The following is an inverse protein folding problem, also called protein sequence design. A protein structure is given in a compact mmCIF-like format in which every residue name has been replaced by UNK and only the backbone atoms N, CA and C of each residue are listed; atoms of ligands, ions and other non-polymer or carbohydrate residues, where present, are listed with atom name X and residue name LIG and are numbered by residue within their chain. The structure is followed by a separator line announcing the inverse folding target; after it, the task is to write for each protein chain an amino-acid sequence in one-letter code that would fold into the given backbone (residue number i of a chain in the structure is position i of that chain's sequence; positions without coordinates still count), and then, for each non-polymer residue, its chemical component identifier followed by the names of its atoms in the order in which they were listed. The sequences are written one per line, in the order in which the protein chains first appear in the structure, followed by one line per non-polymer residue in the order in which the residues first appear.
data_IF_549113959890
#
_entry.id   IF_549113959890
#
_cell.length_a   1.000
_cell.length_b   1.000
_cell.length_c   1.000
_cell.angle_alpha   90.00
_cell.angle_beta   90.00
_cell.angle_gamma   90.00
#
_symmetry.space_group_name_H-M   'P 1'
#
loop_
_entity.id
_entity.type
_entity.pdbx_description
1 polymer ?
#
# COMPACT_ATOMS: atom_id res chain seq x y z
N UNK A 1 25.24 9.96 -4.67
CA UNK A 1 24.10 8.62 -4.67
C UNK A 1 22.76 9.21 -4.18
N UNK A 2 21.76 9.65 -5.09
CA UNK A 2 20.55 9.91 -4.55
C UNK A 2 19.82 8.48 -3.62
N UNK A 3 19.68 9.00 -2.64
CA UNK A 3 19.05 7.97 -1.51
C UNK A 3 17.69 7.36 -2.04
N UNK A 4 17.61 7.01 -2.35
CA UNK A 4 16.27 6.12 -2.42
C UNK A 4 15.23 5.71 -1.33
N UNK A 5 14.48 6.63 -1.59
CA UNK A 5 13.30 6.42 -0.14
C UNK A 5 12.31 5.54 -0.37
N UNK A 6 12.67 4.57 0.44
CA UNK A 6 11.72 3.20 0.09
C UNK A 6 9.84 3.49 0.61
N UNK A 7 9.06 2.75 -0.41
CA UNK A 7 7.48 2.94 -0.33
C UNK A 7 7.18 2.07 1.06
N UNK A 8 6.55 2.93 2.01
CA UNK A 8 6.60 2.64 3.36
C UNK A 8 5.14 2.00 3.65
N UNK A 9 4.62 1.27 2.38
CA UNK A 9 3.68 -0.13 2.52
C UNK A 9 4.41 -1.15 2.15
N UNK A 10 5.56 -1.27 1.32
CA UNK A 10 6.20 -2.54 1.08
C UNK A 10 7.29 -2.76 0.48
N UNK A 11 8.08 -1.42 1.08
CA UNK A 11 9.42 -1.46 1.23
C UNK A 11 9.85 -1.62 -0.68
N UNK A 12 9.24 -1.72 -1.62
CA UNK A 12 9.75 -1.10 -2.63
C UNK A 12 10.58 0.13 -2.82
N UNK A 13 11.49 0.27 -4.21
CA UNK A 13 11.43 1.48 -4.79
C UNK A 13 10.31 2.55 -4.91
N UNK A 14 10.49 3.75 -3.83
CA UNK A 14 9.28 4.76 -4.41
C UNK A 14 9.41 5.34 -5.77
N UNK A 15 8.25 6.47 -5.97
CA UNK A 15 8.01 6.83 -7.10
C UNK A 15 8.24 8.77 -6.80
N UNK A 16 7.63 8.58 -4.63
CA UNK A 16 7.10 9.75 -4.68
C UNK A 16 6.20 9.67 -3.60
N UNK A 17 5.90 10.86 -3.13
CA UNK A 17 4.69 10.72 -2.21
C UNK A 17 3.20 10.70 -3.29
N UNK A 18 2.61 9.76 -3.11
CA UNK A 18 0.95 9.34 -3.00
C UNK A 18 -0.33 9.64 -2.45
N UNK A 19 -0.82 10.00 -2.46
CA UNK A 19 -2.24 10.15 -1.38
C UNK A 19 -1.54 10.58 0.19
N UNK A 20 -0.76 11.44 -0.15
CA UNK A 20 -0.20 11.77 1.23
C UNK A 20 1.46 11.08 1.86
N UNK A 21 1.29 9.87 1.24
CA UNK A 21 2.39 9.00 1.93
C UNK A 21 3.21 8.64 0.13
N UNK A 22 4.72 8.26 1.04
CA UNK A 22 6.06 7.80 0.05
C UNK A 22 5.64 6.18 -0.28
N UNK A 23 5.40 6.24 -1.49
CA UNK A 23 4.91 5.29 -2.32
C UNK A 23 5.66 4.32 -3.60
N UNK A 24 5.29 3.34 -3.69
CA UNK A 24 6.00 2.85 -5.21
C UNK A 24 4.46 2.59 -5.74
N UNK A 25 4.61 3.23 -7.41
CA UNK A 25 3.31 2.84 -8.18
C UNK A 25 2.56 1.58 -8.22
N UNK A 26 3.00 0.70 -7.71
CA UNK A 26 2.20 -0.49 -7.43
C UNK A 26 1.23 -0.51 -5.90
N UNK A 27 1.49 0.43 -4.77
CA UNK A 27 0.91 0.63 -4.15
C UNK A 27 -0.18 2.14 -4.33
N UNK A 28 0.16 3.09 -5.07
CA UNK A 28 -0.36 4.45 -6.00
C UNK A 28 -1.41 3.37 -6.17
N UNK A 29 -1.26 2.78 -7.38
CA UNK A 29 -2.62 1.97 -8.25
C UNK A 29 -3.07 1.20 -7.77
N UNK A 30 -3.36 0.31 -6.45
CA UNK A 30 -3.67 -0.43 -5.29
C UNK A 30 -4.59 0.33 -4.63
N UNK A 31 -4.05 1.70 -4.27
CA UNK A 31 -4.94 2.29 -2.95
C UNK A 31 -6.24 3.14 -4.27
N UNK A 32 -5.77 3.93 -5.01
CA UNK A 32 -6.60 4.45 -6.25
C UNK A 32 -7.89 3.44 -6.56
N UNK A 33 -7.28 2.38 -7.41
CA UNK A 33 -8.53 1.37 -7.34
C UNK A 33 -9.81 1.18 -6.22
N UNK A 34 -8.78 0.21 -5.16
CA UNK A 34 -9.49 0.24 -3.55
C UNK A 34 -10.38 1.01 -3.55
N UNK A 35 -10.15 2.55 -3.59
CA UNK A 35 -11.16 3.42 -3.01
C UNK A 35 -12.30 3.94 -4.56
N UNK A 36 -11.83 3.72 -5.47
CA UNK A 36 -12.91 3.94 -6.99
C UNK A 36 -13.80 2.89 -6.42
N UNK A 37 -13.22 1.57 -6.21
CA UNK A 37 -14.45 0.24 -6.25
C UNK A 37 -14.97 0.15 -4.95
N UNK A 38 -15.30 0.62 -3.80
CA UNK A 38 -15.39 1.15 -2.63
C UNK A 38 -14.65 -0.64 -2.23
N UNK A 39 -13.64 -1.02 -2.48
CA UNK A 39 -13.61 -2.38 -2.26
C UNK A 39 -12.95 -2.91 -0.92
N UNK A 40 -14.34 -3.93 -0.67
CA UNK A 40 -14.43 -4.55 0.95
C UNK A 40 -13.36 -6.11 0.33
N UNK A 41 -12.40 -6.63 0.95
CA UNK A 41 -10.99 -7.44 0.74
C UNK A 41 -11.33 -8.28 2.49
N UNK A 42 -11.19 -9.26 2.18
CA UNK A 42 -11.11 -10.26 3.36
C UNK A 42 -10.01 -10.80 3.51
N UNK A 43 -9.34 -10.82 4.62
CA UNK A 43 -7.97 -11.50 5.02
C UNK A 43 -7.97 -13.14 5.07
N UNK A 44 -7.10 -13.72 4.21
CA UNK A 44 -6.89 -15.27 4.25
C UNK A 44 -6.75 -15.56 5.59
N UNK A 45 -6.08 -14.54 6.32
CA UNK A 45 -5.56 -15.22 7.24
C UNK A 45 -5.97 -14.10 8.72
N UNK A 46 -5.31 -13.85 9.63
CA UNK A 46 -5.56 -13.71 10.41
C UNK A 46 -5.27 -11.95 10.78
N UNK A 47 -5.67 -11.58 9.74
CA UNK A 47 -5.53 -10.20 9.60
C UNK A 47 -4.09 -8.88 9.99
N UNK A 48 -3.19 -10.18 10.32
CA UNK A 48 -1.83 -9.56 10.47
C UNK A 48 -0.93 -9.77 9.76
N UNK A 49 -0.70 -9.97 8.56
CA UNK A 49 -0.44 -9.93 6.88
C UNK A 49 1.13 -9.02 6.94
N UNK A 50 2.48 -9.78 7.31
CA UNK A 50 3.44 -8.65 6.66
C UNK A 50 3.37 -8.91 5.15
N UNK A 51 3.27 -7.06 4.87
CA UNK A 51 3.48 -6.39 3.88
C UNK A 51 4.81 -6.07 2.95
N UNK A 52 5.54 -6.76 2.12
CA UNK A 52 6.85 -6.44 1.37
C UNK A 52 6.69 -6.39 -0.23
N UNK A 53 7.83 -6.31 -0.79
CA UNK A 53 7.87 -6.35 -2.67
C UNK A 53 6.98 -7.40 -3.07
N UNK A 54 7.36 -8.11 -2.22
CA UNK A 54 7.28 -10.52 -2.52
C UNK A 54 6.14 -10.33 -2.43
N UNK A 55 5.52 -9.49 -1.45
CA UNK A 55 4.37 -10.54 -0.62
C UNK A 55 2.69 -9.65 -0.38
N UNK A 56 2.82 -8.47 -1.21
CA UNK A 56 2.31 -7.25 -1.22
C UNK A 56 0.96 -7.61 -1.81
N UNK A 57 0.63 -8.92 -2.70
CA UNK A 57 -0.59 -9.05 -3.52
C UNK A 57 -1.41 -10.20 -3.07
N UNK A 58 -0.67 -11.12 -1.56
CA UNK A 58 -1.49 -12.08 -0.91
C UNK A 58 -2.56 -11.84 -0.04
N UNK A 59 -2.53 -10.74 0.15
CA UNK A 59 -3.47 -9.92 0.77
C UNK A 59 -3.63 -8.60 0.95
N UNK A 60 -5.21 -8.28 0.01
CA UNK A 60 -5.22 -7.16 -0.06
C UNK A 60 -6.03 -6.79 0.80
N UNK A 61 -6.39 -7.19 1.92
CA UNK A 61 -7.25 -6.45 3.22
C UNK A 61 -6.20 -5.99 4.22
N UNK A 62 -5.22 -6.52 4.29
CA UNK A 62 -3.66 -6.12 5.22
C UNK A 62 -3.14 -4.67 4.60
N UNK A 63 -3.00 -4.99 2.86
CA UNK A 63 -2.16 -4.10 2.23
C UNK A 63 -2.89 -2.62 1.90
N UNK A 64 -4.60 -2.23 1.89
CA UNK A 64 -5.62 -1.04 2.10
C UNK A 64 -5.20 -0.67 3.44
N UNK A 65 -5.09 -1.63 4.82
CA UNK A 65 -5.54 -1.56 6.34
C UNK A 65 -3.86 -0.90 6.32
N UNK A 66 -2.99 -1.33 5.77
CA UNK A 66 -1.89 -0.64 6.25
C UNK A 66 -2.03 0.80 5.21
N UNK A 67 -2.09 0.60 4.16
CA UNK A 67 -2.12 2.08 3.58
C UNK A 67 -3.21 3.41 4.38
N UNK A 68 -4.11 2.64 4.56
CA UNK A 68 -4.92 3.49 5.59
C UNK A 68 -4.26 4.09 6.53
N UNK A 69 -3.40 3.18 7.39
CA UNK A 69 -3.05 3.41 9.05
C UNK A 69 -1.83 4.00 8.70
N UNK A 70 -1.11 4.39 7.87
CA UNK A 70 -0.10 5.27 7.57
C UNK A 70 -0.57 6.22 6.72
N UNK A 71 -2.03 6.80 6.45
CA UNK A 71 -2.45 7.87 6.44
C UNK A 71 -2.42 8.69 5.13
N UNK A 72 -2.87 7.48 3.99
CA UNK A 72 -2.98 7.11 2.66
C UNK A 72 -4.68 8.13 2.31
N UNK A 73 -4.57 9.08 1.97
CA UNK A 73 -6.30 9.76 2.55
C UNK A 73 -6.36 9.81 0.57
N UNK A 74 -7.75 10.09 -0.43
CA UNK A 74 -7.96 10.72 -1.08
C UNK A 74 -7.95 12.16 -1.16
N UNK A 75 -8.02 12.87 -0.13
CA UNK A 75 -8.08 14.73 0.15
C UNK A 75 -6.63 15.19 0.42
#
# INVERSE_FOLDING_TARGET
QIEVIPCKICGDKSSGIHYGVITCEGCKGFFRRSQQNNASYSCPRQRNCLIDRTNRNRCQHCRLQKCLALGMSRD
#
